data_IF_727837744482
#
_entry.id   IF_727837744482
#
_cell.length_a   1.000
_cell.length_b   1.000
_cell.length_c   1.000
_cell.angle_alpha   90.00
_cell.angle_beta   90.00
_cell.angle_gamma   90.00
#
_symmetry.space_group_name_H-M   'P 1'
#
loop_
_entity.id
_entity.type
_entity.pdbx_description
1 polymer ?
#
# COMPACT_ATOMS: atom_id res chain seq x y z
N UNK A 1 15.90 -10.21 2.73
CA UNK A 1 15.65 -10.47 1.09
C UNK A 1 16.41 -9.10 0.22
N UNK A 2 15.91 -8.99 -1.11
CA UNK A 2 16.68 -8.11 -1.64
C UNK A 2 15.76 -7.21 -2.35
N UNK A 3 15.10 -5.93 -2.47
CA UNK A 3 13.49 -5.43 -2.93
C UNK A 3 13.76 -5.16 -4.44
N UNK A 4 15.16 -5.29 -5.01
CA UNK A 4 15.39 -5.18 -5.93
C UNK A 4 15.35 -6.71 -7.13
N UNK A 5 14.94 -7.74 -7.04
CA UNK A 5 15.00 -9.08 -7.19
C UNK A 5 13.25 -9.18 -7.53
N UNK A 6 13.12 -10.08 -8.88
CA UNK A 6 11.63 -10.38 -9.11
C UNK A 6 11.38 -11.11 -8.17
N UNK A 7 12.06 -11.64 -7.71
CA UNK A 7 11.90 -12.98 -6.29
C UNK A 7 10.48 -11.89 -5.15
N UNK A 8 11.21 -11.08 -4.85
CA UNK A 8 11.09 -10.21 -4.01
C UNK A 8 9.32 -9.54 -4.18
N UNK A 9 9.28 -9.55 -6.05
CA UNK A 9 7.70 -8.65 -6.26
C UNK A 9 6.75 -10.12 -6.54
N UNK A 10 7.17 -11.24 -6.67
CA UNK A 10 6.23 -12.32 -6.71
C UNK A 10 5.60 -12.21 -4.92
N UNK A 11 6.91 -12.57 -3.67
CA UNK A 11 6.15 -12.59 -2.79
C UNK A 11 5.70 -11.69 -1.92
N UNK A 12 6.20 -10.25 -2.62
CA UNK A 12 5.14 -9.11 -2.37
C UNK A 12 3.72 -9.30 -2.46
N UNK A 13 3.46 -9.60 -3.85
CA UNK A 13 2.44 -9.46 -4.54
C UNK A 13 1.21 -11.18 -3.85
N UNK A 14 2.05 -11.79 -3.61
CA UNK A 14 1.77 -12.99 -2.72
C UNK A 14 1.22 -13.01 -1.76
N UNK A 15 1.82 -12.19 -0.32
CA UNK A 15 1.86 -11.13 0.53
C UNK A 15 0.13 -10.41 0.74
N UNK A 16 0.26 -9.77 -0.33
CA UNK A 16 -0.66 -8.58 -0.81
C UNK A 16 -1.80 -9.31 -0.53
N UNK A 17 -2.00 -10.58 -1.71
CA UNK A 17 -3.09 -11.40 -2.14
C UNK A 17 -4.05 -10.52 -2.14
N UNK A 18 -4.56 -10.13 -3.17
CA UNK A 18 -5.39 -9.70 -3.77
C UNK A 18 -6.78 -10.58 -4.02
N UNK A 19 -8.00 -10.47 -2.92
CA UNK A 19 -8.64 -11.85 -3.72
C UNK A 19 -9.34 -12.02 -4.47
N UNK A 20 -10.26 -10.87 -4.71
CA UNK A 20 -10.91 -10.69 -5.78
C UNK A 20 -11.42 -9.53 -6.47
N UNK A 21 -11.04 -8.72 -7.31
CA UNK A 21 -11.64 -8.10 -7.96
C UNK A 21 -12.34 -7.05 -7.49
N UNK A 22 -12.41 -6.01 -7.60
CA UNK A 22 -13.40 -4.29 -6.55
C UNK A 22 -13.72 -3.88 -7.45
N UNK A 23 -15.18 -3.50 -7.81
CA UNK A 23 -15.88 -2.43 -8.72
C UNK A 23 -16.67 -1.80 -7.93
N UNK A 24 -16.87 -0.96 -7.35
CA UNK A 24 -17.81 0.17 -7.00
C UNK A 24 -17.29 1.47 -6.67
N UNK A 25 -18.36 1.89 -7.74
CA UNK A 25 -17.96 3.19 -8.12
C UNK A 25 -17.79 4.48 -7.04
N UNK A 26 -16.65 5.05 -6.64
CA UNK A 26 -15.99 5.57 -7.86
C UNK A 26 -14.55 4.94 -8.23
N UNK A 27 -14.32 3.65 -7.26
CA UNK A 27 -13.43 2.80 -6.60
C UNK A 27 -13.22 1.44 -7.41
N UNK A 28 -12.37 1.07 -8.31
CA UNK A 28 -12.37 -0.32 -9.04
C UNK A 28 -10.36 -0.73 -8.29
N UNK A 29 -10.86 -1.99 -8.21
CA UNK A 29 -8.85 -2.66 -8.41
C UNK A 29 -9.23 -4.06 -9.01
N UNK A 30 -8.40 -3.92 -9.51
CA UNK A 30 -8.11 -5.00 -10.14
C UNK A 30 -6.31 -5.78 -10.62
N UNK A 31 -6.15 -6.82 -10.94
CA UNK A 31 -4.85 -7.60 -11.27
C UNK A 31 -4.65 -7.27 -12.52
N UNK A 32 -3.63 -6.35 -12.87
CA UNK A 32 -3.31 -6.07 -14.36
C UNK A 32 -1.61 -6.30 -14.82
N UNK A 33 -1.54 -7.05 -15.71
CA UNK A 33 -0.16 -7.11 -16.97
C UNK A 33 0.19 -5.50 -17.22
N UNK A 34 1.35 -4.79 -16.58
CA UNK A 34 1.93 -3.59 -17.14
C UNK A 34 2.47 -3.71 -18.34
N UNK A 35 1.47 -2.96 -19.44
CA UNK A 35 2.59 -3.26 -20.39
C UNK A 35 3.39 -1.46 -20.78
N UNK A 36 4.74 -1.76 -21.69
CA UNK A 36 5.27 -0.45 -21.42
C UNK A 36 6.57 -0.42 -20.90
N UNK A 37 7.54 0.38 -20.71
CA UNK A 37 7.89 0.70 -19.55
C UNK A 37 7.85 0.75 -18.44
N UNK A 38 8.66 0.27 -17.60
CA UNK A 38 8.69 0.08 -16.16
C UNK A 38 9.65 0.27 -15.44
N UNK A 39 9.89 1.21 -15.24
CA UNK A 39 11.30 1.42 -14.22
C UNK A 39 11.66 1.20 -13.00
N UNK A 40 12.34 0.36 -12.35
CA UNK A 40 12.84 0.45 -10.62
C UNK A 40 12.63 1.94 -10.48
N UNK A 41 12.67 1.58 -8.59
CA UNK A 41 13.36 2.58 -8.41
C UNK A 41 14.62 3.54 -7.66
N UNK A 42 15.50 2.93 -8.31
CA UNK A 42 16.53 3.08 -7.97
C UNK A 42 17.50 3.30 -9.41
N UNK A 43 17.23 2.59 -10.25
CA UNK A 43 17.70 2.21 -11.93
C UNK A 43 16.68 2.60 -12.76
N UNK A 44 16.68 2.65 -13.89
CA UNK A 44 15.93 3.09 -15.20
C UNK A 44 15.94 1.61 -15.90
N UNK A 45 15.49 0.56 -15.90
CA UNK A 45 15.10 -0.80 -15.95
C UNK A 45 14.26 -0.44 -17.00
N UNK A 46 14.35 -1.19 -18.00
CA UNK A 46 13.58 -1.85 -19.16
C UNK A 46 12.40 -3.27 -18.96
N UNK A 47 11.75 -3.09 -17.88
CA UNK A 47 10.88 -4.46 -17.41
C UNK A 47 9.67 -4.40 -18.59
N UNK A 48 9.74 -5.36 -19.26
CA UNK A 48 8.93 -5.20 -20.66
C UNK A 48 7.86 -6.41 -20.26
N UNK A 49 8.19 -7.28 -19.22
CA UNK A 49 7.12 -8.21 -18.49
C UNK A 49 7.56 -8.29 -17.03
N UNK A 50 6.30 -8.59 -16.03
CA UNK A 50 6.88 -9.21 -14.69
C UNK A 50 6.45 -10.37 -15.06
N UNK A 51 6.65 -11.26 -13.95
CA UNK A 51 6.55 -12.93 -13.32
C UNK A 51 4.87 -12.64 -13.13
N UNK A 52 4.49 -12.00 -12.39
CA UNK A 52 2.74 -12.06 -11.88
C UNK A 52 2.65 -10.75 -12.51
N UNK A 53 0.98 -10.78 -12.63
CA UNK A 53 0.30 -9.64 -12.65
C UNK A 53 0.32 -9.43 -11.31
N UNK A 54 -0.04 -7.37 -11.36
CA UNK A 54 0.30 -6.68 -10.12
C UNK A 54 -1.04 -5.84 -9.84
N UNK A 55 -1.45 -5.82 -8.64
CA UNK A 55 -2.50 -4.82 -8.36
C UNK A 55 -2.64 -3.33 -9.11
N UNK A 56 -3.92 -2.71 -9.13
CA UNK A 56 -4.22 -1.43 -9.72
C UNK A 56 -5.58 -1.04 -9.43
N UNK A 57 -5.36 0.20 -8.46
CA UNK A 57 -6.19 0.78 -8.46
C UNK A 57 -6.84 1.94 -9.29
N UNK A 58 -8.23 2.13 -9.82
CA UNK A 58 -8.56 2.93 -10.33
C UNK A 58 -9.59 3.51 -9.76
N UNK A 59 -9.81 5.02 -9.32
CA UNK A 59 -10.51 5.72 -9.26
C UNK A 59 -10.86 6.95 -10.18
N UNK A 60 -12.22 7.16 -9.97
CA UNK A 60 -13.17 7.82 -11.64
C UNK A 60 -12.30 7.52 -12.45
N UNK A 61 -12.17 6.33 -12.66
CA UNK A 61 -11.60 5.94 -14.38
C UNK A 61 -10.09 6.34 -14.24
N UNK A 62 -9.58 7.11 -13.42
CA UNK A 62 -8.21 7.50 -13.86
C UNK A 62 -7.30 6.69 -12.60
N UNK A 63 -6.15 5.98 -13.33
CA UNK A 63 -4.82 5.53 -12.34
C UNK A 63 -4.61 5.67 -11.11
N UNK A 64 -5.15 5.55 -10.13
CA UNK A 64 -4.94 5.93 -9.09
C UNK A 64 -3.46 5.51 -8.55
N UNK A 65 -3.27 4.10 -8.37
CA UNK A 65 -2.32 3.68 -7.98
C UNK A 65 -1.70 1.96 -8.30
N UNK A 66 -0.55 1.64 -8.99
CA UNK A 66 -0.33 0.32 -8.19
C UNK A 66 0.58 -0.30 -7.40
N UNK A 67 0.94 -2.01 -7.76
CA UNK A 67 1.78 -2.53 -6.68
C UNK A 67 3.24 -3.25 -7.64
N UNK A 68 4.03 -1.93 -8.63
CA UNK A 68 4.84 -2.14 -9.79
C UNK A 68 6.23 -2.19 -8.36
N UNK A 69 7.32 -2.74 -9.48
CA UNK A 69 8.40 -3.02 -8.27
C UNK A 69 8.88 -1.35 -7.68
N UNK A 70 8.61 -0.48 -8.98
CA UNK A 70 8.62 0.99 -8.14
C UNK A 70 8.29 1.50 -6.53
N UNK A 71 6.97 1.07 -6.56
CA UNK A 71 6.31 1.42 -5.64
C UNK A 71 6.99 0.50 -4.05
N UNK A 72 7.13 -1.10 -4.25
CA UNK A 72 7.32 -1.81 -3.42
C UNK A 72 8.89 -1.75 -3.27
N UNK A 73 9.85 -1.18 -4.21
CA UNK A 73 10.91 -0.54 -3.46
C UNK A 73 11.32 0.70 -3.18
N UNK A 74 10.49 1.98 -3.53
CA UNK A 74 10.38 3.26 -2.90
C UNK A 74 10.15 2.97 -1.32
N UNK A 75 9.09 1.71 -1.16
CA UNK A 75 8.60 1.78 0.34
C UNK A 75 9.12 0.99 1.36
N UNK A 76 10.06 -0.12 0.79
CA UNK A 76 10.98 -0.88 1.59
C UNK A 76 11.71 -0.34 2.98
N UNK A 77 12.53 0.80 2.42
CA UNK A 77 12.87 1.01 3.52
C UNK A 77 12.02 1.78 4.75
N UNK A 78 11.02 2.52 4.53
CA UNK A 78 9.83 2.66 5.49
C UNK A 78 9.28 1.62 5.73
N UNK A 79 9.30 0.35 5.10
CA UNK A 79 8.47 -0.95 6.10
C UNK A 79 9.71 -1.06 7.04
N UNK A 80 10.85 -1.53 6.26
CA UNK A 80 11.97 -1.86 7.54
C UNK A 80 12.06 -1.35 8.62
N UNK A 81 12.10 0.29 8.57
CA UNK A 81 12.05 0.99 9.40
C UNK A 81 11.19 1.49 10.41
N UNK A 82 10.19 0.92 10.08
CA UNK A 82 8.70 1.01 10.63
C UNK A 82 8.60 0.28 12.00
N UNK A 83 8.56 0.89 13.38
CA UNK A 83 8.35 0.46 15.09
C UNK A 83 7.42 1.07 15.93
N UNK A 84 7.09 0.73 16.69
CA UNK A 84 6.24 0.99 17.58
C UNK A 84 4.66 1.77 17.06
N UNK A 85 4.38 2.82 17.69
CA UNK A 85 3.07 3.29 16.84
C UNK A 85 3.17 3.95 15.75
N UNK A 86 3.21 3.49 14.94
CA UNK A 86 2.80 3.98 13.40
C UNK A 86 1.77 4.89 12.80
N UNK A 87 2.34 5.93 12.26
CA UNK A 87 0.98 6.84 11.34
C UNK A 87 1.73 6.93 9.67
N UNK A 88 0.49 6.61 9.35
CA UNK A 88 0.61 6.56 8.07
C UNK A 88 -0.48 7.69 7.12
N UNK A 89 0.08 8.43 6.52
CA UNK A 89 -0.52 9.45 5.50
C UNK A 89 -0.75 9.11 4.46
N UNK A 90 -2.19 8.61 3.52
CA UNK A 90 -1.97 7.66 2.55
C UNK A 90 -2.66 6.56 2.44
N UNK A 91 -3.54 6.09 2.07
CA UNK A 91 -3.54 4.33 2.69
C UNK A 91 -3.17 3.67 1.09
N UNK A 92 -3.87 4.72 -0.29
CA UNK A 92 -3.57 3.77 -1.42
C UNK A 92 -4.24 2.46 -1.34
N UNK A 93 -3.59 1.34 -2.03
CA UNK A 93 -4.25 0.38 -2.14
C UNK A 93 -3.80 -0.58 -0.62
N UNK A 94 -3.50 -0.08 0.84
CA UNK A 94 -2.94 -0.32 1.99
C UNK A 94 -2.02 -2.04 1.87
N UNK A 95 -1.19 -1.77 0.92
CA UNK A 95 0.01 -2.64 0.71
C UNK A 95 1.15 -2.17 2.29
N UNK A 96 1.47 -1.29 2.14
CA UNK A 96 2.27 -0.81 3.13
C UNK A 96 2.27 -1.13 4.63
N UNK A 97 0.12 -0.63 4.90
CA UNK A 97 -0.33 -1.18 5.91
C UNK A 97 -0.08 -1.91 6.39
N UNK A 98 -0.42 -3.03 5.53
CA UNK A 98 -0.37 -4.31 5.94
C UNK A 98 0.75 -4.77 6.63
N UNK A 99 1.96 -4.35 5.52
CA UNK A 99 3.38 -4.93 6.09
C UNK A 99 3.87 -4.05 7.02
N UNK A 100 3.84 -2.93 7.77
CA UNK A 100 4.14 -2.53 8.55
C UNK A 100 3.63 -3.14 9.92
N UNK A 101 2.04 -3.17 9.58
CA UNK A 101 1.11 -4.56 10.69
C UNK A 101 1.47 -5.54 10.88
N UNK A 102 1.82 -6.05 9.88
CA UNK A 102 2.96 -7.75 10.06
C UNK A 102 3.76 -7.93 11.04
N UNK A 103 4.77 -6.68 11.05
CA UNK A 103 6.09 -6.48 11.62
C UNK A 103 5.83 -6.78 12.98
N UNK A 104 6.79 -7.27 14.00
CA UNK A 104 6.78 -7.63 15.44
C UNK A 104 7.19 -6.64 16.09
N UNK A 105 7.89 -5.77 15.54
CA UNK A 105 8.18 -4.43 16.45
C UNK A 105 6.94 -3.29 15.87
N UNK A 106 6.15 -3.05 14.91
CA UNK A 106 4.77 -2.16 15.17
C UNK A 106 4.06 -2.82 16.23
N UNK A 107 3.71 -1.78 17.21
CA UNK A 107 2.48 -2.10 17.77
C UNK A 107 0.87 -2.09 17.47
N UNK A 108 0.96 -0.88 16.41
CA UNK A 108 -0.08 -0.25 15.60
C UNK A 108 0.40 0.20 14.69
N UNK A 109 -0.92 0.74 13.88
CA UNK A 109 -0.81 1.59 13.01
C UNK A 109 -2.37 2.15 12.46
N UNK A 110 -1.74 3.71 12.64
CA UNK A 110 -3.03 4.41 12.17
C UNK A 110 -3.21 4.87 10.92
N UNK A 111 -3.96 4.67 10.01
CA UNK A 111 -3.94 5.58 8.26
C UNK A 111 -5.21 6.19 8.60
N UNK A 112 -4.67 7.40 7.87
CA UNK A 112 -5.07 8.93 7.61
C UNK A 112 -5.87 8.53 5.64
N UNK A 113 -6.67 8.83 5.50
CA UNK A 113 -7.21 8.71 4.02
C UNK A 113 -7.80 9.78 3.71
N UNK A 114 -8.16 10.46 2.78
CA UNK A 114 -9.03 11.20 2.59
C UNK A 114 -10.25 10.69 1.62
N UNK A 115 -10.02 9.60 0.87
CA UNK A 115 -11.05 9.08 0.56
C UNK A 115 -11.78 7.76 0.52
N UNK A 116 -13.18 8.00 1.08
CA UNK A 116 -13.80 6.85 1.90
C UNK A 116 -14.10 5.95 1.24
N UNK A 117 -14.25 5.54 -0.54
CA UNK A 117 -14.52 4.57 -0.88
C UNK A 117 -12.88 3.82 -1.26
N UNK A 118 -12.02 4.19 -1.04
CA UNK A 118 -10.14 3.45 -0.69
C UNK A 118 -10.45 2.87 0.74
N UNK A 119 -11.16 3.66 1.76
CA UNK A 119 -11.02 2.90 3.36
C UNK A 119 -12.42 1.88 3.14
N UNK A 120 -13.45 2.00 1.75
CA UNK A 120 -14.14 0.98 2.28
C UNK A 120 -13.96 -0.28 1.41
N UNK A 121 -12.75 -0.10 0.44
CA UNK A 121 -12.21 -1.31 -0.41
C UNK A 121 -11.51 -2.16 0.23
N UNK A 122 -10.25 -1.41 0.89
CA UNK A 122 -9.71 -1.54 2.00
C UNK A 122 -9.83 -2.60 3.03
N UNK A 123 -11.40 -2.27 3.60
CA UNK A 123 -12.25 -2.67 4.63
C UNK A 123 -12.48 -4.00 4.12
N UNK A 124 -13.40 -4.18 2.73
CA UNK A 124 -14.13 -4.77 2.60
C UNK A 124 -12.93 -5.87 1.49
N UNK A 125 -11.73 -6.04 1.43
CA UNK A 125 -10.67 -6.93 1.30
C UNK A 125 -10.14 -7.44 2.12
N UNK A 126 -9.69 -6.29 2.55
CA UNK A 126 -8.83 -6.91 3.88
C UNK A 126 -9.06 -7.14 5.56
N UNK A 127 -10.94 -7.16 5.51
CA UNK A 127 -10.42 -7.35 7.66
C UNK A 127 -10.65 -7.97 7.92
N UNK A 128 -10.59 -9.55 7.14
CA UNK A 128 -10.22 -10.59 7.48
C UNK A 128 -8.68 -11.01 8.00
N UNK A 129 -7.84 -10.50 7.71
CA UNK A 129 -6.45 -10.60 7.94
C UNK A 129 -6.13 -10.26 8.95
N UNK A 130 -5.25 -11.07 9.58
CA UNK A 130 -4.55 -11.30 11.02
C UNK A 130 -4.05 -8.93 11.34
N UNK A 131 -2.97 -9.21 10.54
CA UNK A 131 -2.80 -7.62 10.20
C UNK A 131 -3.70 -6.47 10.84
N UNK A 132 -5.09 -6.74 9.99
CA UNK A 132 -6.21 -5.87 10.02
C UNK A 132 -6.09 -5.82 11.58
N UNK A 133 -6.09 -5.95 12.38
CA UNK A 133 -6.18 -6.00 13.89
C UNK A 133 -5.56 -5.21 14.57
N UNK A 134 -4.30 -4.46 13.68
CA UNK A 134 -3.28 -3.75 13.89
C UNK A 134 -4.03 -2.37 13.81
N UNK A 135 -4.63 -2.20 12.17
CA UNK A 135 -5.02 -1.23 11.53
C UNK A 135 -5.79 -0.40 12.63
N UNK A 136 -6.05 0.77 12.08
CA UNK A 136 -7.58 1.57 12.54
C UNK A 136 -7.07 2.59 11.14
N UNK A 137 -8.42 2.96 10.60
CA UNK A 137 -8.32 3.83 9.52
C UNK A 137 -9.69 4.98 9.95
N UNK A 138 -8.84 6.22 9.65
CA UNK A 138 -9.45 7.70 9.93
C UNK A 138 -9.90 8.26 8.79
N UNK A 139 -10.90 8.48 8.05
CA UNK A 139 -11.63 9.15 7.11
C UNK A 139 -11.06 10.38 7.47
N UNK A 140 -10.21 11.49 6.49
CA UNK A 140 -9.72 12.84 6.92
C UNK A 140 -8.79 13.21 5.89
N UNK A 141 -8.72 14.61 6.04
CA UNK A 141 -7.51 15.40 5.30
C UNK A 141 -6.26 15.00 6.45
N UNK A 142 -5.25 14.26 6.02
CA UNK A 142 -3.43 14.13 6.91
C UNK A 142 -2.84 15.28 7.26
N UNK A 143 -3.08 16.54 6.90
CA UNK A 143 -2.53 17.59 7.34
C UNK A 143 -3.15 18.76 8.22
N UNK A 144 -4.72 18.28 8.61
CA UNK A 144 -5.05 18.45 9.47
C UNK A 144 -5.00 17.45 10.71
N UNK A 145 -4.97 15.80 10.39
CA UNK A 145 -5.66 15.17 11.31
C UNK A 145 -3.95 14.70 12.19
N UNK A 146 -3.16 14.15 10.99
CA UNK A 146 -1.69 14.27 11.91
C UNK A 146 -0.72 14.69 12.69
N UNK A 147 -0.79 16.58 12.22
CA UNK A 147 -0.27 17.21 13.26
C UNK A 147 -1.50 17.45 14.82
N UNK A 148 -2.46 16.72 14.65
CA UNK A 148 -3.60 16.38 16.34
C UNK A 148 -3.38 15.47 16.94
N UNK A 149 -2.30 14.72 16.55
CA UNK A 149 -2.40 12.99 17.48
C UNK A 149 -0.80 13.22 18.17
N UNK A 150 -1.21 13.02 19.36
CA UNK A 150 -0.56 13.07 20.00
C UNK A 150 0.55 12.71 20.40
N UNK A 151 1.35 11.99 19.65
CA UNK A 151 2.86 11.27 19.13
C UNK A 151 2.56 10.09 18.35
N UNK A 152 3.71 9.66 17.28
CA UNK A 152 3.77 8.47 16.60
C UNK A 152 5.50 7.98 16.87
N UNK A 153 5.64 7.23 17.01
CA UNK A 153 7.12 6.37 16.90
C UNK A 153 7.81 6.42 15.45
N UNK A 154 7.00 6.14 14.51
CA UNK A 154 7.26 6.14 13.33
C UNK A 154 6.68 6.86 12.61
N UNK A 155 6.63 7.62 11.32
CA UNK A 155 5.23 8.81 10.57
C UNK A 155 6.11 8.61 9.27
N UNK A 156 4.76 7.79 8.11
CA UNK A 156 5.36 7.55 6.65
C UNK A 156 4.29 8.21 6.03
N UNK A 157 4.58 9.26 5.11
CA UNK A 157 3.58 9.77 4.28
C UNK A 157 3.44 9.85 2.90
N UNK A 158 2.60 9.22 2.36
CA UNK A 158 2.59 8.85 0.88
C UNK A 158 1.45 9.19 0.42
N UNK A 159 1.37 10.64 -0.26
CA UNK A 159 0.45 11.63 -0.02
C UNK A 159 0.81 12.06 -1.61
N UNK A 160 -0.31 12.19 -2.44
CA UNK A 160 0.14 13.52 -3.42
C UNK A 160 -0.77 14.57 -3.44
#
# INVERSE_FOLDING_TARGET
MNPFELEYLVQEVEFYNLPEEYDVPPVRVDLCEPNGRLDDYLNKNWRAELPVPIPRMVVDGQLWMTLTPMELQSNWVAIERAHGAVVIAGLGLGYTALRMAAKREVDSVLVVELEQGVIDFFRARFSDRPEFARITLVQGDARKVVPALGGADFVFVDIY
#
